data_IF_085008984632
#
_entry.id   IF_085008984632
#
_cell.length_a   1.000
_cell.length_b   1.000
_cell.length_c   1.000
_cell.angle_alpha   90.00
_cell.angle_beta   90.00
_cell.angle_gamma   90.00
#
_symmetry.space_group_name_H-M   'P 1'
#
loop_
_entity.id
_entity.type
_entity.pdbx_description
1 polymer ?
#
# COMPACT_ATOMS: atom_id res chain seq x y z
N UNK A 1 -16.90 -7.53 8.98
CA UNK A 1 -15.52 -7.82 8.04
C UNK A 1 -14.34 -8.22 9.07
N UNK A 2 -13.83 -9.40 8.41
CA UNK A 2 -12.48 -10.02 8.74
C UNK A 2 -11.11 -8.51 8.81
N UNK A 3 -10.43 -8.32 10.50
CA UNK A 3 -9.50 -7.47 9.79
C UNK A 3 -8.49 -7.45 8.95
N UNK A 4 -8.05 -6.28 8.12
CA UNK A 4 -7.03 -6.34 7.33
C UNK A 4 -5.66 -6.57 7.91
N UNK A 5 -4.47 -6.87 7.68
CA UNK A 5 -3.61 -6.87 8.26
C UNK A 5 -2.12 -6.51 6.99
N UNK A 6 -1.66 -5.69 7.01
CA UNK A 6 -0.43 -5.35 6.58
C UNK A 6 1.17 -5.46 7.06
N UNK A 7 2.11 -5.59 6.17
CA UNK A 7 3.35 -5.44 6.77
C UNK A 7 4.01 -3.52 5.47
N UNK A 8 3.92 -3.01 5.74
CA UNK A 8 4.25 -1.51 5.19
C UNK A 8 4.93 -0.59 5.80
N UNK A 9 5.51 0.26 4.79
CA UNK A 9 6.99 1.42 5.85
C UNK A 9 6.23 2.72 5.80
N UNK A 10 6.67 3.29 6.69
CA UNK A 10 6.43 4.52 6.72
C UNK A 10 7.47 5.92 7.21
N UNK A 11 7.45 6.86 6.31
CA UNK A 11 8.65 7.96 5.93
C UNK A 11 8.21 8.65 7.18
N UNK A 12 9.57 8.72 8.23
CA UNK A 12 9.78 9.96 9.00
C UNK A 12 11.38 10.08 8.91
N UNK A 13 11.33 11.65 9.17
CA UNK A 13 12.58 12.13 8.90
C UNK A 13 13.17 12.74 10.65
N UNK A 14 11.99 12.41 11.70
CA UNK A 14 12.26 12.51 13.29
C UNK A 14 12.82 11.28 13.58
N UNK A 15 13.47 11.88 14.71
CA UNK A 15 13.70 10.85 15.71
C UNK A 15 12.39 9.81 16.76
N UNK A 16 11.84 8.91 15.54
CA UNK A 16 10.85 8.04 15.44
C UNK A 16 10.70 7.25 17.07
N UNK A 17 9.91 8.11 18.07
CA UNK A 17 9.52 7.68 19.56
C UNK A 17 8.68 6.99 19.73
N UNK A 18 7.98 6.89 18.63
CA UNK A 18 6.54 6.29 18.53
C UNK A 18 5.45 6.75 17.71
N UNK A 19 4.49 5.90 17.49
CA UNK A 19 2.93 6.93 16.48
C UNK A 19 2.42 7.68 17.94
N UNK A 20 2.47 8.86 17.64
CA UNK A 20 1.82 9.63 18.42
C UNK A 20 0.83 10.81 17.87
N UNK A 21 -0.73 10.55 17.70
CA UNK A 21 -1.95 11.26 17.29
C UNK A 21 -1.63 12.72 17.00
N UNK A 22 -1.03 13.27 18.30
CA UNK A 22 -1.04 14.93 18.59
C UNK A 22 0.42 15.18 17.25
N UNK A 23 0.91 14.50 16.79
CA UNK A 23 2.21 15.02 15.84
C UNK A 23 1.82 14.34 14.52
N UNK A 24 1.04 13.82 14.14
CA UNK A 24 -0.10 13.46 13.13
C UNK A 24 -0.50 15.00 12.16
N UNK A 25 0.49 15.63 10.65
CA UNK A 25 0.14 16.71 10.51
C UNK A 25 -2.09 16.37 10.21
N UNK A 26 -2.02 17.68 9.38
CA UNK A 26 -3.31 17.87 9.04
C UNK A 26 -3.45 17.67 7.36
N UNK A 27 -2.41 17.53 6.75
CA UNK A 27 -1.85 17.51 5.42
C UNK A 27 -2.13 16.69 3.95
N UNK A 28 -1.87 15.22 4.92
CA UNK A 28 -2.24 14.46 4.09
C UNK A 28 -3.65 13.92 3.00
N UNK A 29 -3.85 13.56 1.90
CA UNK A 29 -5.18 13.27 0.91
C UNK A 29 -6.51 12.63 1.69
N UNK A 30 -6.07 12.28 2.69
CA UNK A 30 -7.28 11.16 3.45
C UNK A 30 -7.27 11.70 5.02
N UNK A 31 -6.91 13.01 5.49
CA UNK A 31 -7.00 13.79 6.67
C UNK A 31 -6.23 13.34 7.61
N UNK A 32 -5.97 13.77 8.37
CA UNK A 32 -4.77 13.44 9.87
C UNK A 32 -4.54 12.18 10.48
N UNK A 33 -3.60 11.51 10.43
CA UNK A 33 -3.46 9.91 10.78
C UNK A 33 -1.98 9.47 10.06
N UNK A 34 -2.02 8.10 10.74
CA UNK A 34 -0.32 7.68 10.49
C UNK A 34 -0.82 6.81 8.65
N UNK A 35 0.73 7.41 8.41
CA UNK A 35 0.23 7.42 6.96
C UNK A 35 1.54 5.96 6.61
N UNK A 36 0.83 4.87 5.45
CA UNK A 36 1.70 3.70 5.30
C UNK A 36 1.72 3.31 4.14
N UNK A 37 2.59 2.96 3.40
CA UNK A 37 2.13 2.48 1.77
C UNK A 37 3.33 1.29 2.05
N UNK A 38 3.48 0.12 0.89
CA UNK A 38 4.39 -0.80 0.61
C UNK A 38 5.13 0.28 -0.57
N UNK A 39 5.76 1.22 -0.70
CA UNK A 39 6.72 1.70 -1.41
C UNK A 39 7.82 2.48 -0.72
N UNK A 40 8.33 1.12 -0.70
CA UNK A 40 9.81 1.43 0.60
C UNK A 40 10.71 2.76 0.26
N UNK A 41 10.81 2.80 -1.12
CA UNK A 41 11.47 3.95 -1.85
C UNK A 41 10.50 5.40 -1.87
N UNK A 42 9.67 5.45 -1.86
CA UNK A 42 8.98 6.79 -2.12
C UNK A 42 8.88 7.25 -0.30
N UNK A 43 8.78 6.07 0.44
CA UNK A 43 8.70 6.21 2.37
C UNK A 43 10.10 6.74 2.24
N UNK A 44 11.15 6.61 1.34
CA UNK A 44 12.59 7.11 1.64
C UNK A 44 12.40 8.35 1.48
N UNK A 45 11.88 8.74 0.45
CA UNK A 45 11.63 10.27 -0.34
C UNK A 45 11.28 11.31 0.92
N UNK A 46 9.84 10.53 1.81
CA UNK A 46 9.21 11.30 2.54
C UNK A 46 10.05 11.03 4.03
N UNK A 47 11.38 10.55 3.91
CA UNK A 47 12.30 10.18 5.43
C UNK A 47 12.79 10.99 5.00
N UNK A 48 13.53 11.96 3.94
CA UNK A 48 14.95 12.42 4.06
C UNK A 48 16.02 11.71 3.69
N UNK A 49 15.72 10.86 3.29
CA UNK A 49 16.62 9.71 2.42
C UNK A 49 17.07 8.17 3.66
N UNK A 50 16.39 9.07 4.83
CA UNK A 50 16.61 7.80 6.01
C UNK A 50 15.97 6.67 5.21
N UNK A 51 16.11 5.10 6.16
CA UNK A 51 15.44 4.18 5.80
C UNK A 51 14.07 4.50 6.59
N UNK A 52 12.68 4.15 5.66
CA UNK A 52 11.86 4.41 6.50
C UNK A 52 11.40 3.60 7.72
N UNK A 53 10.28 3.93 8.86
CA UNK A 53 10.12 2.66 9.61
C UNK A 53 9.24 1.63 9.02
N UNK A 54 9.38 -0.06 8.97
CA UNK A 54 8.62 -0.88 8.70
C UNK A 54 7.68 -0.80 9.88
N UNK A 55 6.35 -1.10 9.71
CA UNK A 55 5.12 -1.68 10.53
C UNK A 55 4.60 -2.59 10.04
N UNK A 56 3.92 -3.47 10.89
CA UNK A 56 2.40 -4.23 10.69
C UNK A 56 1.20 -3.20 11.12
N UNK A 57 0.35 -3.01 10.30
CA UNK A 57 -0.77 -2.37 10.62
C UNK A 57 -1.95 -3.05 10.15
N UNK A 58 -2.70 -3.04 10.97
CA UNK A 58 -3.96 -3.77 10.98
C UNK A 58 -5.33 -2.83 11.38
N UNK A 59 -6.32 -2.69 10.33
CA UNK A 59 -7.44 -1.99 10.44
C UNK A 59 -8.95 -2.91 10.33
N UNK A 60 -9.46 -3.15 11.22
CA UNK A 60 -10.73 -3.73 11.62
C UNK A 60 -12.01 -3.41 10.10
N UNK A 61 -11.88 -1.99 9.82
CA UNK A 61 -13.31 -1.68 9.05
C UNK A 61 -12.30 -0.67 8.72
N UNK A 62 -11.61 -0.93 7.78
CA UNK A 62 -10.65 1.17 6.97
C UNK A 62 -11.86 0.72 5.30
N UNK A 63 -12.51 2.42 5.72
CA UNK A 63 -12.74 2.62 4.20
C UNK A 63 -11.94 2.55 3.32
N UNK A 64 -12.56 1.66 1.81
CA UNK A 64 -11.56 0.95 0.57
C UNK A 64 -11.71 1.95 -0.12
N UNK A 65 -10.91 3.10 -0.72
CA UNK A 65 -10.32 3.40 -1.85
C UNK A 65 -9.60 2.62 -3.07
N UNK A 66 -10.69 2.52 -4.23
CA UNK A 66 -9.30 1.52 -5.15
C UNK A 66 -9.46 2.77 -6.21
N UNK A 67 -8.78 3.19 -6.77
CA UNK A 67 -7.71 4.31 -7.52
C UNK A 67 -8.29 3.70 -9.28
N UNK A 68 -8.31 2.39 -9.25
CA UNK A 68 -8.66 1.46 -10.47
C UNK A 68 -10.15 1.63 -10.46
N UNK A 69 -11.20 2.79 -9.84
CA UNK A 69 -12.49 2.76 -10.73
C UNK A 69 -12.44 3.94 -12.02
N UNK A 70 -13.73 3.45 -12.83
CA UNK A 70 -13.69 4.21 -13.61
C UNK A 70 -13.75 5.46 -12.85
N UNK A 71 -13.47 6.55 -13.40
CA UNK A 71 -13.27 8.03 -12.70
C UNK A 71 -14.41 8.83 -11.71
N UNK A 72 -15.60 8.53 -12.73
CA UNK A 72 -16.82 9.00 -11.78
C UNK A 72 -16.60 8.30 -10.70
N UNK A 73 -16.69 7.22 -10.61
CA UNK A 73 -17.18 6.17 -9.23
C UNK A 73 -15.59 6.62 -8.70
N UNK A 74 -14.57 6.94 -8.82
CA UNK A 74 -13.22 7.11 -8.07
C UNK A 74 -13.71 8.72 -7.60
N UNK A 75 -14.18 9.26 -8.45
CA UNK A 75 -14.37 10.94 -7.48
C UNK A 75 -15.68 10.65 -6.36
N UNK A 76 -16.47 9.98 -7.15
CA UNK A 76 -17.37 9.92 -6.47
C UNK A 76 -17.14 9.56 -5.07
N UNK A 77 -16.21 8.11 -4.49
CA UNK A 77 -15.86 7.88 -3.44
C UNK A 77 -14.62 8.89 -2.52
N UNK A 78 -14.13 9.18 -3.27
CA UNK A 78 -13.16 10.45 -2.61
C UNK A 78 -13.96 11.81 -2.61
N UNK A 79 -14.93 11.61 -2.08
CA UNK A 79 -16.10 12.98 -1.96
C UNK A 79 -15.54 13.17 -0.14
N UNK A 80 -15.73 11.92 0.13
CA UNK A 80 -15.72 12.03 1.74
C UNK A 80 -14.75 12.74 2.07
N UNK A 81 -13.49 12.39 1.61
CA UNK A 81 -12.22 13.33 1.98
C UNK A 81 -12.57 14.50 1.91
N UNK A 82 -13.05 15.26 1.29
CA UNK A 82 -13.39 16.75 1.35
C UNK A 82 -14.58 17.19 2.08
N UNK A 83 -13.93 18.27 3.08
CA UNK A 83 -12.42 19.14 3.13
C UNK A 83 -11.72 17.97 3.87
N UNK A 84 -10.58 17.73 3.30
CA UNK A 84 -9.53 17.02 4.12
C UNK A 84 -9.35 17.27 5.89
N UNK A 85 -9.53 18.41 5.88
CA UNK A 85 -8.90 18.61 7.50
C UNK A 85 -10.16 17.63 8.63
N UNK A 86 -11.29 17.82 7.76
CA UNK A 86 -12.39 16.52 8.67
C UNK A 86 -12.70 15.24 8.03
N UNK A 87 -11.98 14.80 7.29
CA UNK A 87 -11.79 13.89 6.82
C UNK A 87 -12.08 12.72 7.50
N UNK A 88 -10.69 12.80 8.15
CA UNK A 88 -10.45 11.57 9.49
C UNK A 88 -11.99 11.93 10.45
N UNK A 89 -12.70 12.53 11.00
CA UNK A 89 -13.59 12.63 12.05
C UNK A 89 -14.80 12.23 10.85
N UNK A 90 -15.13 12.61 9.84
CA UNK A 90 -16.12 12.53 9.33
C UNK A 90 -16.22 10.82 8.74
N UNK A 91 -15.04 10.12 8.45
CA UNK A 91 -14.56 9.00 8.27
C UNK A 91 -15.12 7.91 9.47
N UNK A 92 -14.19 8.19 10.84
CA UNK A 92 -14.60 7.92 12.05
C UNK A 92 -15.93 7.76 12.29
N UNK A 93 -17.20 8.69 11.94
CA UNK A 93 -18.26 8.85 12.21
C UNK A 93 -19.15 8.01 11.37
N UNK A 94 -18.56 7.84 10.36
CA UNK A 94 -19.21 6.44 9.16
C UNK A 94 -18.78 4.77 10.12
N UNK A 95 -18.02 4.83 10.93
CA UNK A 95 -17.65 3.70 11.57
C UNK A 95 -16.60 2.96 11.36
N UNK A 96 -15.70 3.88 10.14
CA UNK A 96 -14.57 3.71 9.78
C UNK A 96 -13.08 3.34 10.56
N UNK A 97 -12.19 2.57 10.75
CA UNK A 97 -11.44 2.89 11.98
C UNK A 97 -9.73 3.32 11.14
N UNK A 98 -9.58 3.52 9.69
CA UNK A 98 -9.12 3.57 8.93
C UNK A 98 -9.22 3.70 7.12
N UNK A 99 -8.29 4.03 6.73
CA UNK A 99 -8.45 3.98 5.32
C UNK A 99 -7.63 2.81 4.60
N UNK A 100 -8.47 1.90 3.42
CA UNK A 100 -6.92 1.77 2.54
C UNK A 100 -7.12 1.82 1.28
N UNK A 101 -6.63 2.51 0.42
CA UNK A 101 -5.95 2.93 -0.67
C UNK A 101 -5.21 1.45 -1.41
N UNK A 102 -6.31 1.49 -2.41
CA UNK A 102 -5.70 0.25 -3.45
C UNK A 102 -5.58 0.83 -5.36
N UNK A 103 -4.46 1.15 -5.80
CA UNK A 103 -4.10 1.16 -7.06
C UNK A 103 -2.87 -0.27 -7.75
N UNK A 104 -3.46 -0.70 -8.30
CA UNK A 104 -2.79 -2.17 -8.78
C UNK A 104 -2.69 -2.88 -7.65
N UNK A 105 -1.14 -2.88 -7.60
CA UNK A 105 0.04 -3.40 -6.44
C UNK A 105 0.40 -2.57 -5.71
N UNK A 106 0.30 -1.25 -5.93
CA UNK A 106 0.32 -0.47 -4.58
C UNK A 106 -1.13 -0.38 -4.04
N UNK A 107 -0.47 -0.36 -2.48
CA UNK A 107 -1.60 -0.18 -1.47
C UNK A 107 -0.94 0.95 -0.26
N UNK A 108 -1.71 1.98 -0.01
CA UNK A 108 -1.48 2.90 1.12
C UNK A 108 -2.27 2.95 1.95
N UNK A 109 -1.88 2.90 3.55
CA UNK A 109 -3.34 2.69 4.92
C UNK A 109 -2.70 3.93 5.46
N UNK A 110 -3.95 4.41 6.00
CA UNK A 110 -4.21 5.32 6.87
C UNK A 110 -4.54 4.95 8.38
N UNK A 111 -3.66 4.59 9.40
CA UNK A 111 -4.29 4.12 10.42
C UNK A 111 -4.64 5.42 11.32
N UNK A 112 -5.74 5.38 12.07
CA UNK A 112 -6.05 6.83 12.63
C UNK A 112 -5.87 6.51 14.76
N UNK A 113 -5.22 4.95 14.94
CA UNK A 113 -4.83 5.13 16.32
C UNK A 113 -3.77 4.34 16.23
N UNK A 114 -2.90 4.66 17.38
CA UNK A 114 -1.86 3.99 17.48
C UNK A 114 -1.52 2.53 17.66
N UNK A 115 -2.62 1.85 18.25
CA UNK A 115 -2.84 0.57 18.94
C UNK A 115 -3.19 -0.53 18.01
N UNK A 116 -3.28 0.41 16.07
CA UNK A 116 -3.39 -0.53 14.81
C UNK A 116 -2.11 -1.03 14.66
N UNK A 117 -0.82 -0.41 15.21
CA UNK A 117 0.41 -0.66 14.45
C UNK A 117 0.92 -0.88 15.55
N UNK A 118 1.80 -2.16 15.08
CA UNK A 118 3.36 -2.59 15.79
C UNK A 118 4.09 -2.72 14.68
N UNK A 119 5.20 -1.48 15.93
CA UNK A 119 6.50 -1.10 14.40
C UNK A 119 7.26 -2.16 14.70
N UNK A 120 8.33 -2.21 13.75
CA UNK A 120 9.31 -3.07 13.81
C UNK A 120 11.24 -2.07 13.84
N UNK A 121 10.69 -0.81 14.02
CA UNK A 121 11.79 0.27 13.72
C UNK A 121 12.41 0.37 12.28
N UNK A 122 13.45 1.26 11.87
CA UNK A 122 13.83 1.24 10.62
C UNK A 122 14.74 -0.59 10.06
N UNK A 123 14.21 -1.42 9.13
CA UNK A 123 14.59 -2.25 8.80
C UNK A 123 14.80 -2.07 7.33
N UNK A 124 15.78 -1.69 6.69
CA UNK A 124 15.47 -2.05 5.26
C UNK A 124 15.79 -3.30 4.47
N UNK A 125 15.80 -4.33 5.45
CA UNK A 125 16.08 -5.56 5.07
C UNK A 125 14.75 -6.28 5.64
N UNK A 126 13.93 -5.79 5.93
CA UNK A 126 12.61 -6.87 6.05
C UNK A 126 11.51 -6.64 4.48
N UNK A 127 10.87 -7.63 4.74
CA UNK A 127 10.28 -8.32 2.78
C UNK A 127 9.00 -7.62 3.17
N UNK A 128 8.79 -6.20 2.70
CA UNK A 128 7.63 -5.34 2.41
C UNK A 128 6.63 -6.31 1.01
N UNK A 129 5.28 -6.83 1.10
CA UNK A 129 5.14 -7.23 0.26
C UNK A 129 4.88 -5.73 -0.58
N UNK A 130 6.00 -5.87 -2.18
CA UNK A 130 5.47 -5.08 -3.28
C UNK A 130 6.02 -6.14 -4.55
N UNK A 131 4.61 -6.65 -5.17
CA UNK A 131 4.24 -6.97 -6.42
C UNK A 131 4.94 -5.82 -7.61
N UNK A 132 5.26 -4.93 -7.44
CA UNK A 132 5.75 -4.15 -8.68
C UNK A 132 6.93 -4.37 -8.71
N UNK A 133 7.88 -4.99 -7.53
CA UNK A 133 9.31 -5.61 -7.52
C UNK A 133 9.21 -6.82 -8.34
N UNK A 134 8.36 -7.47 -8.18
CA UNK A 134 8.36 -8.93 -8.94
C UNK A 134 8.35 -9.16 -10.50
N UNK A 135 7.29 -7.84 -10.94
CA UNK A 135 6.78 -7.61 -12.39
C UNK A 135 8.03 -7.47 -12.78
N UNK A 136 9.39 -6.89 -12.13
CA UNK A 136 10.64 -6.16 -12.54
C UNK A 136 11.98 -7.81 -12.56
N UNK A 137 11.33 -8.53 -11.66
CA UNK A 137 12.58 -9.85 -11.84
C UNK A 137 11.98 -10.90 -12.73
N UNK A 138 10.75 -11.02 -13.82
CA UNK A 138 10.71 -11.84 -14.59
C UNK A 138 10.97 -11.09 -15.90
N UNK A 139 11.93 -11.23 -16.41
CA UNK A 139 12.36 -11.49 -17.40
C UNK A 139 12.94 -12.82 -17.89
N UNK A 140 12.51 -14.06 -17.54
CA UNK A 140 13.77 -15.13 -17.65
C UNK A 140 12.53 -16.11 -17.95
N UNK A 141 11.33 -16.74 -17.65
CA UNK A 141 10.54 -17.76 -18.24
C UNK A 141 10.09 -18.19 -19.42
N UNK A 142 10.21 -17.26 -20.23
CA UNK A 142 9.37 -17.85 -21.51
C UNK A 142 10.68 -17.83 -22.73
N UNK A 143 11.81 -18.78 -22.34
CA UNK A 143 12.64 -19.01 -23.62
C UNK A 143 13.55 -20.08 -23.22
N UNK A 144 12.07 -21.59 -23.21
CA UNK A 144 13.14 -23.00 -24.05
C UNK A 144 11.53 -23.84 -24.63
N UNK A 145 11.35 -23.10 -25.89
CA UNK A 145 10.66 -24.13 -27.00
C UNK A 145 11.21 -25.38 -26.49
N UNK A 146 11.05 -26.58 -26.28
CA UNK A 146 11.13 -27.57 -27.15
C UNK A 146 10.17 -27.80 -28.28
N UNK A 147 10.65 -27.30 -29.75
CA UNK A 147 9.96 -28.21 -30.47
C UNK A 147 10.88 -28.97 -31.23
N UNK A 148 10.34 -30.31 -30.70
CA UNK A 148 10.58 -31.90 -31.64
C UNK A 148 9.53 -32.16 -32.40
N UNK A 149 9.93 -31.37 -33.45
CA UNK A 149 9.19 -31.81 -34.97
C UNK A 149 10.12 -33.04 -35.79
N UNK A 150 9.86 -33.97 -35.58
CA UNK A 150 10.28 -34.90 -36.95
C UNK A 150 8.93 -35.97 -37.28
N UNK A 151 8.55 -36.25 -37.94
CA UNK A 151 8.96 -36.08 -39.81
C UNK A 151 7.97 -36.59 -40.64
N UNK A 152 7.28 -35.92 -41.02
CA UNK A 152 6.45 -36.21 -42.47
C UNK A 152 7.18 -37.32 -43.21
N UNK A 153 7.44 -38.28 -43.92
CA UNK A 153 7.81 -38.80 -45.33
C UNK A 153 6.33 -39.44 -45.63
N UNK A 154 6.33 -39.21 -46.76
CA UNK A 154 4.99 -39.43 -47.80
C UNK A 154 4.93 -41.09 -48.33
N UNK A 155 3.84 -41.44 -48.61
CA UNK A 155 3.43 -42.23 -49.96
C UNK A 155 3.94 -44.03 -50.04
N UNK A 156 3.12 -43.96 -51.00
CA UNK A 156 2.84 -45.56 -51.53
C UNK A 156 2.72 -47.02 -50.27
N UNK A 157 1.66 -47.38 -50.87
CA UNK A 157 0.37 -47.71 -52.32
C UNK A 157 -0.36 -48.65 -51.28
#
# INVERSE_FOLDING_TARGET
MSPITLTLCHGTDSEFQGFNVNECNECGAFGRGFYFSNDFELERVYSDGLDPVVAKVTLQNPYILNVNLPHDEYLAASRIFRPVRHARERIIGLGYDGVLLRQDSYVEAVAFYPRQIDSYGRRPDFPIPDERKLQNILPFFQLWGIQIGFGRRHHNT
#
